data_IF_297654464374
#
_entry.id   IF_297654464374
#
_cell.length_a   1.000
_cell.length_b   1.000
_cell.length_c   1.000
_cell.angle_alpha   90.00
_cell.angle_beta   90.00
_cell.angle_gamma   90.00
#
_symmetry.space_group_name_H-M   'P 1'
#
loop_
_entity.id
_entity.type
_entity.pdbx_description
1 polymer ?
#
# COMPACT_ATOMS: atom_id res chain seq x y z
N UNK A 1 3.46 7.71 12.68
CA UNK A 1 2.59 6.55 12.03
C UNK A 1 2.59 5.13 12.94
N UNK A 2 1.42 4.66 13.27
CA UNK A 2 1.52 3.51 13.93
C UNK A 2 1.23 2.79 12.56
N UNK A 3 1.34 1.24 12.95
CA UNK A 3 0.95 0.19 12.00
C UNK A 3 -0.15 0.61 11.11
N UNK A 4 -0.82 0.44 12.09
CA UNK A 4 -2.83 0.53 12.13
C UNK A 4 -3.59 1.84 10.87
N UNK A 5 -2.28 3.17 10.97
CA UNK A 5 -2.63 4.03 10.73
C UNK A 5 -1.74 4.07 8.46
N UNK A 6 -0.86 3.18 8.52
CA UNK A 6 -0.12 2.34 7.56
C UNK A 6 -0.85 1.53 7.25
N UNK A 7 -1.58 0.85 7.38
CA UNK A 7 -2.48 -0.39 6.66
C UNK A 7 -3.97 0.57 6.07
N UNK A 8 -4.55 1.60 6.83
CA UNK A 8 -5.58 2.73 6.14
C UNK A 8 -5.23 3.00 4.92
N UNK A 9 -3.97 3.98 5.24
CA UNK A 9 -3.84 4.08 4.38
C UNK A 9 -3.50 3.46 2.80
N UNK A 10 -2.91 2.58 2.93
CA UNK A 10 -2.41 1.55 2.03
C UNK A 10 -3.94 0.93 1.71
N UNK A 11 -5.25 0.65 2.24
CA UNK A 11 -6.24 0.31 1.58
C UNK A 11 -6.78 1.25 0.99
N UNK A 12 -6.35 2.76 1.28
CA UNK A 12 -7.13 3.56 0.31
C UNK A 12 -6.54 3.77 -0.61
N UNK A 13 -5.26 3.57 -1.10
CA UNK A 13 -4.29 3.61 -1.72
C UNK A 13 -5.04 2.51 -3.17
N UNK A 14 -5.45 1.40 -2.59
CA UNK A 14 -5.38 0.75 -3.42
C UNK A 14 -6.81 0.63 -3.83
N UNK A 15 -7.74 1.03 -3.21
CA UNK A 15 -9.16 1.74 -3.49
C UNK A 15 -8.79 2.43 -5.11
N UNK A 16 -7.88 3.71 -4.15
CA UNK A 16 -7.93 4.51 -5.51
C UNK A 16 -7.52 3.87 -6.65
N UNK A 17 -6.52 3.12 -6.53
CA UNK A 17 -6.09 2.45 -8.04
C UNK A 17 -6.98 1.54 -8.61
N UNK A 18 -7.68 0.71 -8.00
CA UNK A 18 -8.79 0.05 -8.17
C UNK A 18 -9.79 1.09 -9.26
N UNK A 19 -10.23 1.90 -8.35
CA UNK A 19 -11.03 3.02 -8.98
C UNK A 19 -10.50 3.79 -10.59
N UNK A 20 -9.33 4.05 -10.71
CA UNK A 20 -8.68 4.65 -11.58
C UNK A 20 -8.25 3.50 -12.66
N UNK A 21 -8.71 2.56 -12.75
CA UNK A 21 -8.99 1.29 -13.69
C UNK A 21 -7.58 1.59 -14.39
N UNK A 22 -6.14 2.14 -13.42
CA UNK A 22 -5.01 2.27 -14.10
C UNK A 22 -4.02 0.69 -13.82
N UNK A 23 -4.25 -0.21 -12.76
CA UNK A 23 -4.01 -1.42 -12.17
C UNK A 23 -4.58 -2.65 -11.46
N UNK A 24 -4.67 -3.53 -11.93
CA UNK A 24 -4.92 -4.77 -10.96
C UNK A 24 -4.51 -4.93 -9.37
N UNK A 25 -5.67 -4.59 -7.97
CA UNK A 25 -5.15 -4.10 -7.16
C UNK A 25 -4.13 -6.11 -6.82
N UNK A 26 -4.01 -7.27 -7.79
CA UNK A 26 -3.11 -7.94 -7.91
C UNK A 26 -1.52 -7.69 -7.92
N UNK A 27 -1.74 -6.47 -9.06
CA UNK A 27 -0.38 -5.69 -9.25
C UNK A 27 0.28 -4.89 -8.39
N UNK A 28 0.02 -4.29 -7.43
CA UNK A 28 0.34 -3.65 -6.24
C UNK A 28 1.22 -3.97 -5.87
N UNK A 29 2.63 -3.74 -5.69
CA UNK A 29 3.80 -4.26 -5.28
C UNK A 29 4.40 -3.57 -3.80
N UNK A 30 4.89 -3.64 -2.88
CA UNK A 30 5.23 -2.79 -1.87
C UNK A 30 6.12 -1.53 -2.17
N UNK A 31 6.99 -1.93 -3.22
CA UNK A 31 8.25 -1.06 -3.76
C UNK A 31 7.66 0.04 -4.82
N UNK A 32 5.98 -0.28 -5.65
CA UNK A 32 5.46 0.46 -5.85
C UNK A 32 4.44 1.41 -5.20
N UNK A 33 4.00 1.36 -3.98
CA UNK A 33 3.78 1.95 -2.70
C UNK A 33 4.90 2.80 -2.18
N UNK A 34 6.09 2.18 -2.16
CA UNK A 34 7.12 2.83 -1.70
C UNK A 34 7.58 4.22 -2.29
N UNK A 35 7.66 4.03 -3.65
CA UNK A 35 7.83 4.77 -4.38
C UNK A 35 6.73 6.23 -4.28
N UNK A 36 5.46 5.68 -4.72
CA UNK A 36 4.81 6.60 -5.04
C UNK A 36 4.42 7.24 -3.51
N UNK A 37 4.53 6.93 -2.48
CA UNK A 37 4.79 7.67 -0.74
C UNK A 37 6.01 8.22 -1.27
N UNK A 38 6.92 8.01 -1.96
CA UNK A 38 7.92 9.21 -1.74
C UNK A 38 9.06 8.78 -0.53
N UNK A 39 9.44 7.39 -0.49
CA UNK A 39 9.95 6.86 0.87
C UNK A 39 9.68 7.46 1.88
N UNK A 40 8.49 7.65 2.43
CA UNK A 40 7.73 8.59 3.48
C UNK A 40 7.76 7.12 4.91
N UNK A 41 7.56 5.88 4.00
CA UNK A 41 7.04 4.67 4.84
C UNK A 41 8.53 4.30 4.38
N UNK A 42 9.08 3.34 5.75
CA UNK A 42 10.01 2.68 5.02
C UNK A 42 9.41 1.67 4.66
N UNK A 43 10.12 0.62 3.68
CA UNK A 43 9.64 -0.49 2.71
C UNK A 43 9.19 -1.67 3.87
N UNK A 44 9.97 -1.83 4.86
CA UNK A 44 9.56 -3.20 5.34
C UNK A 44 8.14 -2.92 6.30
N UNK A 45 7.42 -1.92 6.83
CA UNK A 45 6.45 -1.53 7.19
C UNK A 45 5.49 -1.60 6.27
N UNK A 46 5.18 -1.19 5.02
CA UNK A 46 4.74 -1.66 4.12
C UNK A 46 4.41 -2.84 3.44
N UNK A 47 5.61 -3.72 3.55
CA UNK A 47 5.25 -5.42 3.47
C UNK A 47 4.63 -5.59 4.69
N UNK A 48 4.70 -5.58 5.64
CA UNK A 48 4.22 -6.22 7.01
C UNK A 48 2.40 -5.19 7.33
N UNK A 49 2.21 -4.53 6.62
CA UNK A 49 0.95 -4.06 6.36
C UNK A 49 0.37 -4.93 4.91
N UNK A 50 0.70 -4.83 3.90
CA UNK A 50 0.40 -5.79 2.78
C UNK A 50 0.28 -6.86 3.10
N UNK A 51 0.96 -7.86 4.29
CA UNK A 51 0.82 -9.27 4.74
C UNK A 51 0.06 -9.33 5.55
N UNK A 52 -0.38 -8.23 5.89
CA UNK A 52 -1.60 -8.07 7.22
C UNK A 52 -2.80 -7.83 6.38
N UNK A 53 -2.67 -7.07 4.83
CA UNK A 53 -4.52 -6.74 4.47
C UNK A 53 -4.57 -8.08 3.73
N UNK A 54 -4.09 -9.39 3.32
CA UNK A 54 -3.84 -10.49 2.68
C UNK A 54 -4.67 -10.89 3.46
N UNK A 55 -4.81 -11.24 4.69
CA UNK A 55 -5.40 -11.92 5.81
C UNK A 55 -6.51 -11.80 5.72
#
# INVERSE_FOLDING_TARGET
>A
MTLMDIEERLREFMEDEARSCSMDPGCITPEYVYRMWGGTVPLGEIVAAMERLKK
#
